data_IF_567177037478
#
_entry.id   IF_567177037478
#
_cell.length_a   1.000
_cell.length_b   1.000
_cell.length_c   1.000
_cell.angle_alpha   90.00
_cell.angle_beta   90.00
_cell.angle_gamma   90.00
#
_symmetry.space_group_name_H-M   'P 1'
#
loop_
_entity.id
_entity.type
_entity.pdbx_description
1 polymer ?
#
# COMPACT_ATOMS: atom_id res chain seq x y z
N UNK A 1 24.44 -17.89 -8.01
CA UNK A 1 24.25 -17.78 -6.74
C UNK A 1 22.85 -17.16 -7.32
N UNK A 2 21.96 -17.21 -7.58
CA UNK A 2 20.66 -16.35 -7.63
C UNK A 2 20.06 -15.45 -6.31
N UNK A 3 20.22 -13.75 -6.30
CA UNK A 3 19.91 -13.17 -5.49
C UNK A 3 18.51 -13.35 -5.47
N UNK A 4 18.09 -13.82 -4.39
CA UNK A 4 16.72 -13.65 -3.86
C UNK A 4 15.78 -12.42 -3.91
N UNK A 5 14.98 -12.24 -4.41
CA UNK A 5 14.45 -11.09 -4.59
C UNK A 5 13.48 -10.84 -3.09
N UNK A 6 14.31 -10.13 -2.26
CA UNK A 6 13.88 -10.39 -1.20
C UNK A 6 12.58 -9.28 -0.67
N UNK A 7 11.40 -9.49 -0.68
CA UNK A 7 10.06 -8.49 -0.53
C UNK A 7 10.12 -8.39 1.13
N UNK A 8 10.54 -7.11 1.77
CA UNK A 8 9.91 -6.52 2.76
C UNK A 8 8.87 -6.02 2.89
N UNK A 9 7.93 -6.41 2.89
CA UNK A 9 6.43 -5.83 2.83
C UNK A 9 5.48 -7.25 3.26
N UNK A 10 4.70 -6.65 4.41
CA UNK A 10 3.01 -6.43 4.64
C UNK A 10 3.11 -8.58 5.08
N UNK A 11 3.83 -8.80 5.78
CA UNK A 11 3.71 -10.25 6.58
C UNK A 11 2.38 -9.87 7.58
N UNK A 12 1.22 -9.97 7.36
CA UNK A 12 0.43 -10.56 7.99
C UNK A 12 0.67 -11.81 9.09
N UNK A 13 0.55 -12.04 9.91
CA UNK A 13 0.25 -13.20 11.01
C UNK A 13 0.11 -14.95 10.02
N UNK A 14 1.46 -15.07 10.13
CA UNK A 14 1.73 -16.09 8.97
C UNK A 14 2.70 -16.78 9.75
N UNK A 15 3.25 -18.30 10.41
CA UNK A 15 4.23 -18.58 11.06
C UNK A 15 5.25 -19.26 9.93
N UNK A 16 6.90 -18.74 10.01
CA UNK A 16 7.57 -18.80 9.22
C UNK A 16 7.76 -20.17 8.68
N UNK A 17 7.25 -20.94 9.25
CA UNK A 17 7.28 -22.34 9.05
C UNK A 17 6.98 -23.53 8.19
N UNK A 18 5.28 -22.10 7.31
CA UNK A 18 4.81 -22.99 6.18
C UNK A 18 5.09 -22.55 4.97
N UNK A 19 5.80 -21.29 5.03
CA UNK A 19 6.37 -20.57 3.91
C UNK A 19 7.42 -21.51 3.49
N UNK A 20 8.53 -21.81 4.00
CA UNK A 20 9.28 -22.47 3.61
C UNK A 20 9.23 -23.62 2.72
N UNK A 21 8.30 -24.02 2.57
CA UNK A 21 7.66 -25.58 2.03
C UNK A 21 6.60 -25.58 1.03
N UNK A 22 6.09 -24.17 0.44
CA UNK A 22 5.64 -24.40 -0.69
C UNK A 22 6.71 -24.33 -1.84
N UNK A 23 5.94 -25.17 -3.11
CA UNK A 23 6.41 -25.12 -3.91
C UNK A 23 6.40 -23.97 -5.02
N UNK A 24 7.54 -22.82 -5.67
CA UNK A 24 7.36 -21.87 -6.40
C UNK A 24 6.52 -22.62 -7.81
N UNK A 25 5.66 -21.35 -7.21
CA UNK A 25 3.92 -21.65 -8.76
C UNK A 25 3.84 -20.68 -9.05
N UNK A 26 4.35 -19.88 -10.12
CA UNK A 26 3.95 -18.57 -10.64
C UNK A 26 2.40 -18.88 -11.58
N UNK A 27 2.23 -19.98 -12.27
CA UNK A 27 1.55 -20.35 -13.05
C UNK A 27 0.01 -20.21 -12.05
N UNK A 28 0.00 -20.57 -10.86
CA UNK A 28 -1.49 -20.47 -9.89
C UNK A 28 -1.40 -19.09 -9.66
N UNK A 29 -0.96 -17.94 -9.36
CA UNK A 29 -1.10 -16.70 -9.85
C UNK A 29 -2.00 -16.10 -11.06
N UNK A 30 -1.31 -16.49 -11.95
CA UNK A 30 -1.80 -16.20 -13.36
C UNK A 30 -3.58 -17.24 -13.56
N UNK A 31 -3.26 -18.01 -13.28
CA UNK A 31 -4.29 -19.05 -13.23
C UNK A 31 -5.32 -18.71 -12.44
N UNK A 32 -5.22 -18.28 -11.12
CA UNK A 32 -6.31 -17.59 -10.57
C UNK A 32 -6.81 -16.52 -10.83
N UNK A 33 -5.96 -15.31 -11.30
CA UNK A 33 -6.66 -14.58 -11.82
C UNK A 33 -7.67 -14.44 -13.15
N UNK A 34 -7.10 -15.59 -13.75
CA UNK A 34 -8.03 -15.69 -15.29
C UNK A 34 -9.29 -16.58 -15.15
N UNK A 35 -8.92 -17.76 -14.04
CA UNK A 35 -10.50 -17.94 -13.30
C UNK A 35 -11.59 -17.28 -12.80
N UNK A 36 -11.01 -16.66 -12.33
CA UNK A 36 -11.74 -15.03 -11.61
C UNK A 36 -12.37 -13.67 -12.41
N UNK A 37 -12.12 -14.03 -13.66
CA UNK A 37 -11.75 -12.60 -14.16
C UNK A 37 -13.19 -11.99 -14.43
N UNK A 38 -14.44 -13.19 -14.72
CA UNK A 38 -15.87 -12.98 -14.89
C UNK A 38 -16.40 -12.53 -13.37
N UNK A 39 -15.93 -12.62 -12.00
CA UNK A 39 -16.05 -12.13 -11.01
C UNK A 39 -15.94 -10.76 -10.72
N UNK A 40 -15.11 -10.36 -12.21
CA UNK A 40 -15.01 -8.85 -11.67
C UNK A 40 -14.22 -8.70 -10.14
N UNK A 41 -13.18 -9.44 -9.81
CA UNK A 41 -12.41 -9.44 -8.16
C UNK A 41 -11.46 -9.38 -8.77
N UNK A 42 -10.54 -9.34 -9.65
CA UNK A 42 -9.18 -9.79 -9.82
C UNK A 42 -9.09 -9.01 -11.82
N UNK A 43 -8.23 -8.15 -11.24
CA UNK A 43 -7.58 -7.50 -12.55
C UNK A 43 -5.81 -7.84 -12.46
N UNK A 44 -5.15 -7.75 -13.87
CA UNK A 44 -3.94 -7.77 -14.35
C UNK A 44 -3.63 -6.65 -15.45
N UNK A 45 -2.50 -6.03 -15.56
CA UNK A 45 -1.98 -5.07 -16.63
C UNK A 45 -0.68 -5.53 -16.71
N UNK A 46 0.04 -5.97 -17.80
CA UNK A 46 1.25 -6.10 -18.04
C UNK A 46 1.84 -5.84 -19.08
N UNK A 47 2.71 -4.76 -19.11
CA UNK A 47 3.50 -4.27 -20.28
C UNK A 47 5.04 -4.32 -20.05
N UNK A 48 5.57 -4.27 -21.46
CA UNK A 48 5.94 -4.26 -22.01
C UNK A 48 7.08 -3.22 -23.17
N UNK A 49 8.03 -2.71 -22.90
CA UNK A 49 8.15 -1.37 -24.13
C UNK A 49 7.23 -0.76 -24.32
N UNK A 50 6.43 -0.52 -23.49
CA UNK A 50 5.05 0.51 -24.36
C UNK A 50 4.11 -0.97 -24.69
N UNK A 51 3.85 -1.67 -25.62
CA UNK A 51 3.64 -3.01 -26.11
C UNK A 51 2.67 -3.35 -24.72
N UNK A 52 1.30 -3.56 -24.30
CA UNK A 52 0.31 -4.36 -24.08
C UNK A 52 0.73 -5.92 -24.00
N UNK A 53 0.90 -6.37 -23.01
CA UNK A 53 0.92 -8.51 -23.40
C UNK A 53 -0.32 -8.69 -22.73
N UNK A 54 -0.49 -8.72 -21.85
CA UNK A 54 -2.14 -8.69 -20.98
C UNK A 54 -2.96 -7.65 -20.75
N UNK A 55 -4.05 -7.25 -20.63
CA UNK A 55 -5.01 -6.93 -19.98
C UNK A 55 -6.03 -7.22 -19.50
N UNK A 56 -6.63 -7.85 -18.35
CA UNK A 56 -8.08 -8.35 -17.34
C UNK A 56 -8.27 -7.02 -16.66
N UNK A 57 -9.94 -6.82 -16.87
CA UNK A 57 -10.76 -6.20 -15.65
C UNK A 57 -10.26 -4.33 -15.33
N UNK A 58 -9.41 -4.09 -16.63
CA UNK A 58 -8.46 -2.79 -16.32
C UNK A 58 -9.10 -1.90 -15.74
N UNK A 59 -10.23 -1.84 -15.93
CA UNK A 59 -11.16 -0.57 -15.70
C UNK A 59 -12.02 -1.00 -13.97
N UNK A 60 -11.91 -2.37 -14.03
CA UNK A 60 -12.89 -2.37 -12.32
C UNK A 60 -12.31 -1.87 -11.60
N UNK A 61 -13.06 -1.20 -10.63
CA UNK A 61 -12.49 -0.35 -9.30
C UNK A 61 -12.42 -1.15 -8.50
N UNK A 62 -10.91 -2.01 -7.34
CA UNK A 62 -10.92 -2.35 -6.38
C UNK A 62 -9.94 -2.09 -5.45
N UNK A 63 -10.06 -2.17 -4.48
CA UNK A 63 -8.99 -1.94 -3.25
C UNK A 63 -7.86 -2.39 -2.94
N UNK A 64 -7.12 -1.14 -2.57
CA UNK A 64 -5.75 -0.85 -2.92
C UNK A 64 -5.09 -1.29 -2.36
N UNK A 65 -4.90 -1.30 -0.67
CA UNK A 65 -4.83 -1.85 0.37
C UNK A 65 -3.60 -0.50 0.71
N UNK A 66 -1.94 -1.17 0.88
CA UNK A 66 -1.13 -0.35 0.75
C UNK A 66 -0.33 -0.13 -0.60
N UNK A 67 -1.25 -0.73 -2.13
CA UNK A 67 -0.01 0.11 -3.06
C UNK A 67 -0.73 1.49 -3.24
N UNK A 68 -2.10 2.24 -2.87
CA UNK A 68 -2.02 3.43 -2.56
C UNK A 68 -1.07 4.22 -1.76
N UNK A 69 -0.61 4.18 -1.16
CA UNK A 69 1.13 4.75 -0.82
C UNK A 69 2.18 5.08 -1.80
N UNK A 70 1.65 5.00 -2.91
CA UNK A 70 2.62 5.37 -4.04
C UNK A 70 2.32 6.97 -4.38
N UNK A 71 0.80 7.36 -4.77
CA UNK A 71 0.96 8.66 -4.54
C UNK A 71 0.83 9.54 -3.53
N UNK A 72 0.68 8.92 -1.67
CA UNK A 72 1.76 9.94 -1.01
C UNK A 72 3.20 10.17 -1.18
N UNK A 73 3.94 9.03 -1.45
CA UNK A 73 5.31 8.75 -1.71
C UNK A 73 5.57 10.26 -2.78
N UNK A 74 4.65 10.11 -4.25
CA UNK A 74 4.98 11.09 -5.48
C UNK A 74 4.79 12.83 -5.11
N UNK A 75 3.31 12.78 -3.75
CA UNK A 75 3.36 14.29 -2.93
C UNK A 75 4.33 14.36 -2.07
N UNK A 76 4.99 13.90 -1.42
CA UNK A 76 5.86 13.82 -0.85
C UNK A 76 7.25 14.70 -1.66
N UNK A 77 7.64 13.71 -2.74
CA UNK A 77 8.56 14.21 -3.67
C UNK A 77 8.35 15.41 -4.63
N UNK A 78 7.41 15.61 -4.82
CA UNK A 78 6.93 16.91 -5.68
C UNK A 78 6.79 18.01 -4.35
N UNK A 79 6.57 18.22 -2.96
CA UNK A 79 6.94 19.06 -1.93
C UNK A 79 8.26 18.84 -1.88
N UNK A 80 8.96 18.11 -2.14
CA UNK A 80 10.80 18.42 -1.52
C UNK A 80 10.97 19.21 -2.68
N UNK A 81 10.41 18.58 -3.83
CA UNK A 81 10.86 19.35 -5.49
C UNK A 81 11.30 20.81 -5.12
N UNK A 82 9.48 21.11 -4.87
CA UNK A 82 9.12 22.36 -4.69
C UNK A 82 9.81 23.36 -3.30
N UNK A 83 10.75 22.56 -3.15
CA UNK A 83 11.14 23.37 -1.74
C UNK A 83 10.37 23.50 -0.73
N UNK A 84 8.64 22.78 -0.26
CA UNK A 84 7.81 23.80 0.80
C UNK A 84 8.16 22.76 1.84
N UNK A 85 8.67 21.61 1.67
CA UNK A 85 9.59 20.82 3.12
C UNK A 85 10.85 20.15 2.74
N UNK A 86 11.13 19.81 4.04
CA UNK A 86 12.77 19.53 3.71
C UNK A 86 12.64 17.99 4.40
N UNK A 87 13.39 16.95 3.32
CA UNK A 87 13.41 15.93 3.23
C UNK A 87 14.71 15.26 4.90
N UNK A 88 15.22 16.26 5.48
CA UNK A 88 16.05 16.05 6.26
C UNK A 88 15.33 16.37 7.98
N UNK A 89 14.34 16.99 7.28
CA UNK A 89 13.49 17.86 8.77
C UNK A 89 13.43 16.90 9.93
N UNK A 90 13.34 16.66 11.36
CA UNK A 90 13.97 15.83 12.15
C UNK A 90 12.49 15.13 12.65
N UNK A 91 11.79 14.48 12.94
CA UNK A 91 10.19 13.69 12.96
C UNK A 91 10.84 13.00 14.19
N UNK A 92 9.88 13.30 15.41
CA UNK A 92 9.98 12.44 16.70
C UNK A 92 9.11 11.50 16.39
N UNK A 93 9.68 10.30 16.56
CA UNK A 93 9.05 8.74 16.92
C UNK A 93 7.91 8.97 17.77
N UNK A 94 7.87 9.93 18.74
CA UNK A 94 6.77 10.17 19.41
C UNK A 94 5.75 10.34 18.73
N UNK A 95 5.45 10.85 17.87
CA UNK A 95 4.75 11.68 17.18
C UNK A 95 4.09 11.21 16.08
N UNK A 96 5.01 9.92 15.57
CA UNK A 96 4.61 8.75 14.99
C UNK A 96 3.88 7.55 15.70
N UNK A 97 3.96 7.67 16.82
CA UNK A 97 3.62 6.55 17.84
C UNK A 97 2.09 6.90 18.20
N UNK A 98 1.63 8.46 17.66
CA UNK A 98 0.30 8.52 17.75
C UNK A 98 -0.84 7.55 17.09
N UNK A 99 -0.23 7.71 15.87
CA UNK A 99 -0.71 6.98 14.98
C UNK A 99 -0.33 5.59 14.72
N UNK A 100 -0.01 4.76 15.32
CA UNK A 100 0.52 3.16 15.52
C UNK A 100 -0.81 2.33 16.77
N UNK A 101 -1.54 1.87 15.17
CA UNK A 101 -2.57 0.94 15.83
C UNK A 101 -1.89 -0.64 16.35
N UNK A 102 -1.50 -0.74 17.44
CA UNK A 102 -0.32 -1.93 17.51
C UNK A 102 -1.41 -3.35 16.95
N UNK A 103 -0.48 -4.10 16.48
CA UNK A 103 -0.35 -5.15 15.92
C UNK A 103 -1.93 -5.11 14.82
N UNK A 104 -1.63 -4.14 13.69
CA UNK A 104 -2.59 -4.15 12.66
C UNK A 104 -2.33 -4.21 11.56
N UNK A 105 -1.11 -3.91 11.26
CA UNK A 105 0.07 -3.81 10.13
C UNK A 105 0.60 -4.73 9.44
N UNK A 106 0.57 -6.15 10.21
CA UNK A 106 1.61 -7.03 9.80
C UNK A 106 3.12 -7.34 10.90
N UNK A 107 2.91 -5.90 11.80
CA UNK A 107 4.53 -5.64 12.39
C UNK A 107 5.44 -4.65 11.78
N UNK A 108 4.98 -4.18 10.22
CA UNK A 108 5.63 -3.45 9.64
C UNK A 108 5.91 -2.01 10.57
N UNK A 109 5.56 -1.13 11.02
CA UNK A 109 5.94 -0.37 11.77
C UNK A 109 7.36 -0.65 12.81
N UNK A 110 6.77 -1.88 14.22
CA UNK A 110 7.70 -2.53 14.35
C UNK A 110 9.05 -2.46 13.77
N UNK A 111 8.85 -3.41 12.68
CA UNK A 111 10.14 -4.01 11.77
C UNK A 111 11.18 -2.69 11.32
N UNK A 112 10.41 -1.73 10.76
CA UNK A 112 10.61 -0.07 10.54
C UNK A 112 11.88 0.66 11.92
N UNK A 113 11.01 0.76 12.76
CA UNK A 113 11.45 1.08 13.95
C UNK A 113 12.92 0.63 14.80
N UNK A 114 13.08 -0.84 14.26
CA UNK A 114 14.27 -1.47 14.41
C UNK A 114 15.66 -1.24 13.79
N UNK A 115 14.90 -1.25 12.31
CA UNK A 115 16.05 -1.32 11.03
C UNK A 115 16.39 -0.13 11.18
N UNK A 116 15.71 1.39 11.64
CA UNK A 116 16.35 2.89 11.68
C UNK A 116 17.02 3.10 12.68
N UNK A 117 17.02 2.44 13.96
CA UNK A 117 17.84 2.13 14.98
C UNK A 117 19.15 1.31 14.75
N UNK A 118 18.83 -0.12 14.12
CA UNK A 118 20.08 -0.55 13.60
C UNK A 118 21.41 0.08 13.08
N UNK A 119 20.45 0.73 12.26
CA UNK A 119 21.14 1.88 10.69
C UNK A 119 21.94 3.10 11.33
N UNK A 120 21.14 3.55 12.80
CA UNK A 120 21.82 4.42 13.40
C UNK A 120 21.42 5.93 12.63
N UNK A 121 19.78 5.80 12.31
CA UNK A 121 19.16 7.02 11.75
C UNK A 121 18.26 7.48 12.74
N UNK A 122 18.03 7.07 13.70
CA UNK A 122 17.73 7.80 15.21
C UNK A 122 18.79 8.37 15.91
N UNK A 123 18.59 9.83 16.13
CA UNK A 123 19.27 10.46 16.97
C UNK A 123 18.57 11.66 17.45
N UNK A 124 18.69 10.99 18.98
CA UNK A 124 17.70 12.09 20.04
C UNK A 124 16.14 11.40 20.04
N UNK A 125 16.24 10.61 19.62
CA UNK A 125 14.38 10.01 19.37
C UNK A 125 13.66 11.07 18.15
N UNK A 126 14.57 10.95 17.32
CA UNK A 126 14.64 11.51 16.01
C UNK A 126 15.09 10.90 14.75
N UNK A 127 13.98 11.08 13.79
CA UNK A 127 14.33 10.65 12.34
C UNK A 127 14.39 11.52 11.15
N UNK A 128 15.05 11.66 10.02
CA UNK A 128 14.63 12.24 9.40
C UNK A 128 13.42 11.81 8.29
N UNK A 129 12.48 12.76 7.92
CA UNK A 129 11.37 13.02 6.92
C UNK A 129 11.50 12.06 5.94
N UNK A 130 12.47 11.82 5.48
CA UNK A 130 12.93 11.16 4.18
C UNK A 130 12.67 9.82 4.59
N UNK A 131 13.45 9.14 6.23
CA UNK A 131 13.21 7.86 6.72
C UNK A 131 11.92 7.23 6.68
N UNK A 132 11.30 8.50 7.43
CA UNK A 132 9.48 8.12 8.08
C UNK A 132 8.85 7.78 6.43
N UNK A 133 9.10 8.33 5.09
CA UNK A 133 8.85 8.19 3.63
C UNK A 133 9.10 6.55 3.59
N UNK A 134 10.65 6.15 3.53
CA UNK A 134 10.60 5.18 3.24
C UNK A 134 10.53 4.24 4.23
N UNK A 135 10.50 4.21 5.34
CA UNK A 135 9.10 3.17 6.27
C UNK A 135 7.79 2.95 5.69
N UNK A 136 7.03 4.15 5.58
CA UNK A 136 5.77 3.89 4.36
C UNK A 136 6.11 2.99 2.85
N UNK A 137 7.12 3.14 2.55
CA UNK A 137 7.37 1.85 0.82
C UNK A 137 7.58 0.90 1.42
N UNK A 138 8.71 0.76 2.02
CA UNK A 138 8.96 -0.47 2.10
C UNK A 138 8.98 -1.34 3.18
N UNK A 139 8.60 -0.33 4.03
CA UNK A 139 7.99 -1.65 5.40
C UNK A 139 6.62 -1.75 5.37
N UNK A 140 6.18 -0.64 4.91
CA UNK A 140 4.50 -0.22 4.68
C UNK A 140 3.90 -0.22 6.36
N UNK A 141 4.52 0.75 6.93
CA UNK A 141 3.77 1.23 8.14
C UNK A 141 2.88 2.20 8.33
N UNK A 142 1.72 1.43 8.91
CA UNK A 142 0.99 2.99 8.84
C UNK A 142 0.76 4.00 9.33
N UNK A 143 1.28 3.71 10.21
CA UNK A 143 1.68 4.61 11.46
C UNK A 143 2.47 6.04 10.67
N UNK A 144 3.69 5.84 10.07
CA UNK A 144 4.56 6.34 9.14
C UNK A 144 3.30 7.14 8.18
N UNK A 145 2.21 5.94 7.20
CA UNK A 145 1.43 6.58 6.22
C UNK A 145 0.31 7.44 6.86
N UNK A 146 -0.19 7.30 7.82
CA UNK A 146 -1.18 8.43 8.42
C UNK A 146 -0.56 9.63 8.81
N UNK A 147 0.44 9.63 9.48
CA UNK A 147 1.84 10.99 9.69
C UNK A 147 1.45 11.54 8.66
N UNK A 148 2.05 11.02 7.11
CA UNK A 148 2.42 11.59 6.14
C UNK A 148 1.16 12.09 5.30
N UNK A 149 -0.14 11.33 5.40
CA UNK A 149 -0.97 12.02 5.51
C UNK A 149 -1.34 13.25 6.11
N UNK A 150 -1.22 13.31 7.30
CA UNK A 150 -1.50 15.05 8.06
C UNK A 150 -0.17 15.75 7.47
N UNK A 151 0.93 15.21 7.55
CA UNK A 151 1.85 16.34 7.13
C UNK A 151 2.42 16.68 5.82
N UNK A 152 1.76 16.40 5.08
CA UNK A 152 1.38 16.96 3.38
C UNK A 152 0.55 17.35 3.09
N UNK A 153 -0.49 17.04 4.04
CA UNK A 153 -1.81 17.66 4.08
C UNK A 153 -2.77 16.52 2.72
N UNK A 154 -4.02 16.16 3.15
CA UNK A 154 -5.13 15.26 2.69
C UNK A 154 -5.14 15.95 1.20
N UNK A 155 -5.82 17.02 1.20
CA UNK A 155 -6.24 17.96 0.46
C UNK A 155 -5.21 17.79 -0.77
N UNK A 156 -4.01 18.00 -0.43
CA UNK A 156 -2.93 18.29 -1.51
C UNK A 156 -2.49 16.75 -2.20
N UNK A 157 -2.53 15.50 -1.29
CA UNK A 157 -2.59 14.64 -2.04
C UNK A 157 -3.90 14.14 -2.72
N UNK A 158 -4.96 14.66 -1.99
CA UNK A 158 -6.09 15.09 -3.44
C UNK A 158 -6.12 15.14 -4.17
N UNK A 159 -5.53 16.23 -4.54
CA UNK A 159 -5.21 17.02 -5.28
C UNK A 159 -4.61 16.75 -6.61
N UNK A 160 -3.29 16.08 -6.25
CA UNK A 160 -2.25 14.84 -6.99
C UNK A 160 -3.18 13.83 -7.60
N UNK A 161 -3.80 13.36 -7.44
CA UNK A 161 -5.02 12.72 -7.96
C UNK A 161 -5.29 12.91 -9.37
N UNK A 162 -5.77 14.53 -9.29
CA UNK A 162 -6.42 14.93 -10.34
C UNK A 162 -5.23 15.14 -11.48
N UNK A 163 -4.25 15.76 -11.09
CA UNK A 163 -2.93 16.17 -11.48
C UNK A 163 -2.03 15.01 -12.43
N UNK A 164 -2.07 13.54 -11.72
CA UNK A 164 -1.37 12.48 -12.31
C UNK A 164 -2.81 11.59 -13.04
N UNK A 165 -4.14 11.98 -13.33
CA UNK A 165 -4.68 11.79 -14.49
C UNK A 165 -5.34 10.37 -13.55
N UNK A 166 -5.48 10.03 -12.05
CA UNK A 166 -5.99 9.16 -11.57
C UNK A 166 -7.60 9.25 -11.73
N UNK A 167 -8.54 8.63 -12.48
CA UNK A 167 -10.20 9.34 -12.07
C UNK A 167 -10.65 8.74 -11.14
N UNK A 168 -10.20 7.42 -11.45
CA UNK A 168 -11.09 6.11 -10.90
C UNK A 168 -10.47 6.15 -9.37
N UNK A 169 -9.51 6.75 -8.59
CA UNK A 169 -9.08 7.12 -7.56
C UNK A 169 -10.42 7.43 -6.20
N UNK A 170 -10.10 7.22 -4.80
CA UNK A 170 -10.73 7.38 -4.34
C UNK A 170 -9.88 8.00 -3.64
N UNK A 171 -10.61 9.70 -2.85
CA UNK A 171 -9.91 10.61 -1.95
C UNK A 171 -9.32 9.73 -0.81
N UNK A 172 -8.07 9.97 -0.43
CA UNK A 172 -7.51 10.04 0.95
C UNK A 172 -8.00 10.31 2.01
N UNK A 173 -8.42 9.16 2.95
CA UNK A 173 -8.70 9.40 4.30
C UNK A 173 -7.94 8.43 5.42
N UNK A 174 -7.78 8.64 6.50
CA UNK A 174 -7.41 7.83 7.60
C UNK A 174 -7.72 6.25 7.64
N UNK A 175 -7.63 5.63 6.51
CA UNK A 175 -8.13 4.54 6.34
C UNK A 175 -7.23 3.39 7.39
N UNK A 176 -6.37 3.29 7.35
CA UNK A 176 -4.63 3.25 7.29
C UNK A 176 -4.94 2.91 9.49
N UNK A 177 -5.73 4.08 10.32
CA UNK A 177 -5.53 3.93 11.69
C UNK A 177 -6.96 4.55 12.01
N UNK A 178 -7.59 5.34 11.58
CA UNK A 178 -8.64 5.65 12.43
C UNK A 178 -9.91 4.80 11.88
N UNK A 179 -9.78 4.20 10.62
CA UNK A 179 -10.70 3.61 9.78
C UNK A 179 -10.93 1.90 10.70
N UNK A 180 -9.85 1.77 11.50
CA UNK A 180 -9.88 0.33 12.81
C UNK A 180 -10.74 0.79 13.88
N UNK A 181 -10.61 1.36 14.02
CA UNK A 181 -11.86 2.02 15.66
C UNK A 181 -12.99 2.04 15.29
N UNK A 182 -13.58 2.25 13.67
CA UNK A 182 -15.24 2.78 13.43
C UNK A 182 -16.14 1.61 14.18
N UNK A 183 -15.88 0.36 14.44
CA UNK A 183 -16.90 -0.92 14.97
C UNK A 183 -16.99 -0.10 17.01
N UNK A 184 -15.94 0.21 17.36
CA UNK A 184 -15.64 0.53 18.94
C UNK A 184 -16.26 1.94 19.03
N UNK A 185 -16.27 2.74 17.89
CA UNK A 185 -16.57 4.18 17.79
C UNK A 185 -18.19 3.86 17.37
N UNK A 186 -19.07 3.06 17.05
CA UNK A 186 -20.57 2.71 16.67
C UNK A 186 -20.69 2.60 18.08
N UNK A 187 -20.14 1.74 18.56
CA UNK A 187 -20.81 1.05 19.82
C UNK A 187 -20.78 2.17 20.61
N UNK A 188 -19.51 2.79 21.18
CA UNK A 188 -18.95 3.60 22.18
C UNK A 188 -20.14 5.01 22.14
N UNK A 189 -19.60 5.95 20.89
CA UNK A 189 -19.77 7.04 20.65
C UNK A 189 -21.56 7.28 19.86
N UNK A 190 -22.03 6.20 19.11
CA UNK A 190 -23.18 6.28 18.81
C UNK A 190 -24.27 5.35 19.43
N UNK A 191 -24.17 5.04 20.56
CA UNK A 191 -24.53 3.95 21.20
C UNK A 191 -25.30 3.01 20.56
N UNK A 192 -24.78 2.04 19.94
CA UNK A 192 -25.19 1.45 18.90
C UNK A 192 -25.16 0.07 19.37
N UNK A 193 -26.00 -1.31 19.43
CA UNK A 193 -25.73 -2.47 20.49
C UNK A 193 -24.52 -2.96 19.86
N UNK A 194 -23.89 -3.96 20.50
CA UNK A 194 -22.60 -4.30 19.71
C UNK A 194 -23.56 -5.67 18.66
N UNK A 195 -24.52 -6.30 18.66
CA UNK A 195 -25.17 -6.96 17.88
C UNK A 195 -25.51 -6.55 17.07
N UNK A 196 -25.46 -4.96 16.42
CA UNK A 196 -25.98 -4.48 15.52
C UNK A 196 -25.19 -3.35 15.02
N UNK A 197 -23.51 -3.27 15.40
CA UNK A 197 -22.81 -2.84 15.29
C UNK A 197 -22.24 -2.53 13.69
N UNK A 198 -22.43 -4.20 13.40
CA UNK A 198 -22.31 -4.44 12.37
C UNK A 198 -22.98 -3.78 10.92
N UNK A 199 -23.77 -4.25 11.20
CA UNK A 199 -25.19 -3.35 9.97
C UNK A 199 -25.01 -2.28 9.94
N UNK A 200 -24.70 -1.36 10.59
CA UNK A 200 -24.65 -0.26 11.16
C UNK A 200 -23.65 0.08 10.04
N UNK A 201 -22.59 -0.44 10.29
CA UNK A 201 -21.40 -0.16 10.00
C UNK A 201 -21.78 -0.46 8.01
N UNK A 202 -22.31 -1.60 7.70
CA UNK A 202 -22.39 -1.80 6.41
C UNK A 202 -23.91 -1.10 5.95
N UNK A 203 -24.78 -0.76 6.56
CA UNK A 203 -26.10 0.39 5.92
C UNK A 203 -25.20 1.61 5.66
N UNK A 204 -23.97 2.48 6.53
CA UNK A 204 -23.43 3.79 6.57
C UNK A 204 -22.84 4.25 5.53
N UNK A 205 -23.48 5.62 4.52
CA UNK A 205 -23.02 6.09 3.25
C UNK A 205 -21.58 6.08 3.74
N UNK A 206 -21.08 6.22 2.63
CA UNK A 206 -19.33 6.36 2.49
C UNK A 206 -19.53 7.65 3.17
N UNK A 207 -19.80 8.69 2.92
CA UNK A 207 -19.41 10.16 3.21
C UNK A 207 -20.03 10.21 5.13
N UNK A 208 -20.68 9.38 5.20
CA UNK A 208 -21.07 9.42 7.13
C UNK A 208 -19.80 8.71 7.67
N UNK A 209 -19.34 7.83 6.66
CA UNK A 209 -18.18 6.47 7.66
C UNK A 209 -16.98 7.52 7.34
N UNK A 210 -16.38 7.98 6.50
CA UNK A 210 -15.42 9.08 6.17
C UNK A 210 -15.29 10.37 6.90
N UNK A 211 -15.99 10.89 7.13
CA UNK A 211 -16.53 12.13 8.32
C UNK A 211 -16.20 11.37 9.80
N UNK A 212 -16.79 10.14 9.97
CA UNK A 212 -16.42 9.38 11.22
C UNK A 212 -14.84 8.94 11.76
N UNK A 213 -14.23 8.57 10.06
CA UNK A 213 -13.15 8.35 10.38
C UNK A 213 -12.37 9.11 10.52
N UNK A 214 -12.62 10.82 9.98
CA UNK A 214 -11.78 11.61 10.77
C UNK A 214 -11.84 12.12 11.94
N UNK A 215 -13.08 12.06 12.33
CA UNK A 215 -13.33 12.64 13.73
C UNK A 215 -12.11 11.41 15.05
N UNK A 216 -12.48 9.88 14.52
CA UNK A 216 -11.74 9.11 15.38
C UNK A 216 -9.86 9.82 15.13
N UNK A 217 -9.44 10.09 14.05
CA UNK A 217 -8.15 10.20 13.73
C UNK A 217 -7.73 11.52 14.14
N UNK A 218 -8.68 12.53 14.70
CA UNK A 218 -8.40 14.04 14.65
C UNK A 218 -8.08 13.35 17.06
N UNK A 219 -9.11 12.56 17.21
CA UNK A 219 -9.13 12.33 19.09
C UNK A 219 -7.36 11.70 19.04
N UNK A 220 -7.21 10.65 17.78
CA UNK A 220 -6.13 10.06 18.23
C UNK A 220 -4.77 11.17 18.08
N UNK A 221 -4.60 11.75 17.74
CA UNK A 221 -3.62 12.98 17.97
C UNK A 221 -3.72 13.66 19.40
N UNK A 222 -4.47 14.10 19.59
CA UNK A 222 -4.97 14.28 21.37
C UNK A 222 -5.03 12.90 22.36
N UNK A 223 -3.90 12.47 22.93
CA UNK A 223 -3.82 11.88 24.15
C UNK A 223 -4.61 11.54 24.95
N UNK A 224 -4.78 13.02 25.46
CA UNK A 224 -5.68 13.16 26.60
C UNK A 224 -7.33 12.68 26.02
N UNK A 225 -7.47 13.28 24.86
CA UNK A 225 -8.90 13.19 24.30
C UNK A 225 -9.03 11.57 24.00
N UNK A 226 -8.42 10.84 23.59
CA UNK A 226 -7.74 9.55 23.38
C UNK A 226 -8.20 8.27 24.24
N UNK A 227 -7.45 9.04 25.17
CA UNK A 227 -7.79 8.14 26.55
C UNK A 227 -9.37 8.38 27.11
N UNK A 228 -9.73 9.84 27.20
CA UNK A 228 -10.60 9.93 27.28
C UNK A 228 -12.07 9.15 26.77
N UNK A 229 -11.99 9.12 25.55
CA UNK A 229 -13.03 8.54 24.50
C UNK A 229 -12.90 6.87 25.12
N UNK A 230 -12.14 5.75 25.29
CA UNK A 230 -12.17 5.09 25.65
C UNK A 230 -12.37 4.04 24.68
N UNK A 231 -12.49 4.33 23.45
CA UNK A 231 -12.96 3.56 22.13
C UNK A 231 -11.66 2.21 22.06
N UNK A 232 -12.75 1.24 22.20
CA UNK A 232 -11.54 -0.34 21.86
C UNK A 232 -11.54 -0.86 20.09
N UNK A 233 -10.44 -1.26 20.26
CA UNK A 233 -10.41 -1.67 18.48
C UNK A 233 -10.99 -2.72 18.61
N UNK A 234 -11.83 -3.09 17.49
CA UNK A 234 -12.75 -4.41 17.60
C UNK A 234 -12.28 -5.08 16.47
N UNK A 235 -11.03 -5.94 15.59
CA UNK A 235 -10.70 -6.01 14.69
C UNK A 235 -11.10 -7.93 13.65
N UNK A 236 -12.17 -7.96 14.42
CA UNK A 236 -12.71 -9.70 14.08
C UNK A 236 -12.87 -9.80 12.41
N UNK A 237 -12.94 -11.09 11.44
CA UNK A 237 -12.76 -10.92 10.46
C UNK A 237 -13.75 -10.20 9.76
N UNK A 238 -14.97 -10.23 10.67
CA UNK A 238 -16.03 -9.76 9.92
C UNK A 238 -16.56 -8.01 9.92
N UNK A 239 -15.44 -7.33 10.59
CA UNK A 239 -15.27 -6.30 10.81
C UNK A 239 -14.69 -5.69 9.71
N UNK A 240 -13.04 -6.16 9.84
CA UNK A 240 -12.11 -6.96 8.70
C UNK A 240 -12.67 -6.96 7.23
N UNK A 241 -13.34 -7.44 6.92
CA UNK A 241 -14.43 -7.28 5.58
C UNK A 241 -14.76 -6.03 5.54
N UNK A 242 -15.80 -5.60 6.18
CA UNK A 242 -16.23 -4.34 6.17
C UNK A 242 -15.00 -2.86 6.00
N UNK A 243 -14.32 -3.41 6.76
CA UNK A 243 -12.51 -2.30 6.63
C UNK A 243 -12.17 -2.36 4.84
N UNK A 244 -11.85 -3.52 4.98
CA UNK A 244 -11.72 -4.01 3.56
C UNK A 244 -12.42 -3.27 2.49
N UNK A 245 -13.63 -3.55 2.32
CA UNK A 245 -14.69 -3.15 1.28
C UNK A 245 -14.31 -1.48 0.92
N UNK A 246 -14.31 -1.32 2.18
CA UNK A 246 -14.34 0.09 2.01
C UNK A 246 -12.94 0.88 2.24
N UNK A 247 -11.81 0.46 1.99
CA UNK A 247 -10.52 0.81 1.80
C UNK A 247 -10.73 1.49 0.75
N UNK A 248 -9.76 2.54 0.92
CA UNK A 248 -9.28 3.30 -0.79
C UNK A 248 -9.51 3.01 -2.27
N UNK A 249 -9.74 2.71 -2.89
CA UNK A 249 -9.97 2.05 -4.60
C UNK A 249 -9.75 2.58 -5.54
N UNK A 250 -9.49 2.27 -6.88
CA UNK A 250 -9.03 2.78 -8.23
C UNK A 250 -9.41 1.50 -9.20
N UNK A 251 -8.48 1.91 -10.35
CA UNK A 251 -8.55 0.72 -11.46
C UNK A 251 -6.83 0.48 -11.33
N UNK A 252 -6.85 -0.52 -12.07
CA UNK A 252 -5.30 -1.03 -12.73
C UNK A 252 -5.24 -0.11 -13.68
N UNK A 253 -5.75 0.33 -14.54
CA UNK A 253 -5.54 1.25 -15.68
C UNK A 253 -4.93 2.62 -15.21
N UNK A 254 -5.17 3.37 -14.02
CA UNK A 254 -4.87 4.69 -13.54
C UNK A 254 -3.34 4.44 -12.92
N UNK A 255 -3.57 2.93 -12.68
CA UNK A 255 -2.15 2.79 -11.38
C UNK A 255 -1.00 2.25 -12.56
N UNK A 256 -1.10 1.45 -13.92
CA UNK A 256 -0.59 0.98 -15.44
C UNK A 256 0.01 2.44 -15.30
N UNK A 257 -0.83 3.63 -16.10
CA UNK A 257 -0.64 4.96 -16.36
C UNK A 257 0.66 5.52 -15.18
N UNK A 258 0.09 5.58 -14.32
CA UNK A 258 1.03 6.02 -12.74
C UNK A 258 2.72 5.09 -13.22
N UNK A 259 2.46 4.33 -13.28
CA UNK A 259 3.91 3.44 -12.89
C UNK A 259 5.11 3.43 -14.31
N UNK A 260 3.98 3.86 -15.69
CA UNK A 260 4.66 4.32 -17.49
C UNK A 260 4.94 5.70 -16.99
N UNK A 261 4.58 6.93 -16.15
CA UNK A 261 4.84 7.90 -15.79
C UNK A 261 6.46 7.72 -15.09
N UNK A 262 6.09 7.33 -14.46
CA UNK A 262 7.33 6.96 -13.16
C UNK A 262 8.52 6.19 -13.95
N UNK A 263 8.32 5.27 -14.55
CA UNK A 263 9.16 4.97 -15.26
C UNK A 263 9.93 5.25 -16.53
N UNK A 264 8.82 6.20 -17.00
CA UNK A 264 9.71 7.07 -18.40
C UNK A 264 10.40 7.84 -17.93
N UNK A 265 10.35 8.28 -16.83
CA UNK A 265 11.69 9.32 -15.97
C UNK A 265 11.85 10.83 -17.07
N UNK A 266 10.72 10.81 -17.64
CA UNK A 266 10.99 12.19 -18.45
C UNK A 266 9.44 12.51 -17.92
N UNK A 267 8.42 12.84 -17.23
CA UNK A 267 6.89 12.73 -17.09
C UNK A 267 7.12 13.90 -15.54
N UNK A 268 7.91 13.68 -14.48
CA UNK A 268 8.07 14.40 -13.88
C UNK A 268 9.67 15.15 -13.85
N UNK A 269 9.59 16.48 -13.36
CA UNK A 269 11.20 17.38 -13.50
C UNK A 269 11.88 16.43 -12.98
N UNK A 270 13.24 16.85 -13.10
CA UNK A 270 14.16 15.60 -12.71
C UNK A 270 14.76 15.74 -11.24
N UNK A 271 14.43 17.03 -10.76
CA UNK A 271 14.07 16.93 -8.88
C UNK A 271 13.43 16.09 -8.33
N UNK A 272 12.01 16.43 -9.11
CA UNK A 272 10.98 15.44 -8.14
C UNK A 272 10.92 13.28 -8.85
N UNK A 273 11.83 13.57 -9.89
CA UNK A 273 12.06 12.24 -10.14
C UNK A 273 13.33 11.24 -9.38
N UNK A 274 14.54 11.96 -9.10
CA UNK A 274 15.28 11.90 -8.30
C UNK A 274 14.77 11.41 -7.04
N UNK A 275 13.42 11.72 -6.07
CA UNK A 275 13.51 11.70 -5.06
C UNK A 275 12.66 10.59 -5.28
N UNK A 276 11.82 10.47 -6.11
CA UNK A 276 10.65 9.16 -6.57
C UNK A 276 11.74 7.77 -6.21
N UNK A 277 13.21 8.19 -7.16
CA UNK A 277 13.99 6.62 -7.71
C UNK A 277 14.69 6.48 -6.03
N UNK A 278 15.07 7.86 -4.92
CA UNK A 278 15.66 7.59 -3.94
C UNK A 278 14.40 6.63 -2.78
N UNK A 279 13.16 6.60 -2.90
CA UNK A 279 12.07 6.82 -2.09
C UNK A 279 11.91 4.83 -2.65
N UNK A 280 11.99 4.71 -4.18
CA UNK A 280 11.96 3.49 -4.48
C UNK A 280 13.07 2.61 -4.07
N UNK A 281 14.33 3.46 -4.18
CA UNK A 281 15.67 2.32 -4.24
C UNK A 281 15.77 0.98 -3.42
N UNK A 282 15.66 0.00 -3.62
CA UNK A 282 15.72 -1.22 -2.43
C UNK A 282 14.37 -1.80 -2.31
N UNK A 283 13.32 -1.25 -2.55
CA UNK A 283 12.67 -2.11 -2.77
C UNK A 283 12.23 -3.12 -3.92
N UNK A 284 13.32 -3.24 -5.04
CA UNK A 284 13.32 -4.13 -5.72
C UNK A 284 14.77 -4.92 -5.72
N UNK A 285 15.25 -6.00 -5.72
CA UNK A 285 16.53 -6.56 -5.35
C UNK A 285 17.40 -5.80 -6.26
N UNK A 286 19.10 -5.74 -5.96
CA UNK A 286 19.98 -5.11 -6.78
C UNK A 286 20.09 -6.30 -8.48
N UNK A 287 20.79 -5.59 -8.87
CA UNK A 287 21.60 -6.07 -10.40
C UNK A 287 20.92 -6.28 -11.69
N UNK A 288 19.85 -6.00 -11.47
CA UNK A 288 19.16 -6.61 -13.00
C UNK A 288 18.36 -5.31 -13.34
N UNK A 289 18.40 -4.46 -12.65
CA UNK A 289 17.57 -3.32 -13.22
C UNK A 289 18.67 -2.02 -13.07
N UNK A 290 18.67 -0.99 -14.06
CA UNK A 290 19.27 0.19 -13.78
C UNK A 290 18.22 1.27 -13.15
N UNK A 291 16.87 0.93 -12.57
CA UNK A 291 15.90 1.31 -12.62
C UNK A 291 14.61 0.72 -12.20
N UNK A 292 14.17 0.24 -10.98
CA UNK A 292 12.94 -0.39 -10.27
C UNK A 292 12.35 0.09 -9.14
N UNK A 293 11.02 -0.33 -9.02
CA UNK A 293 10.42 0.27 -7.84
C UNK A 293 9.15 -0.42 -7.85
N UNK A 294 8.86 -1.18 -6.72
CA UNK A 294 7.99 -2.11 -6.32
C UNK A 294 6.81 -2.00 -5.25
N UNK A 295 5.47 -1.57 -4.87
CA UNK A 295 4.55 -1.60 -3.98
C UNK A 295 4.05 -2.72 -3.79
N UNK A 296 3.67 -3.62 -2.94
CA UNK A 296 2.27 -4.59 -2.77
C UNK A 296 1.41 -3.44 -1.68
N UNK A 297 0.20 -4.48 -1.48
CA UNK A 297 -0.46 -4.01 -0.35
C UNK A 297 -1.86 -5.07 -0.06
N UNK A 298 -1.93 -5.54 1.10
CA UNK A 298 -2.84 -6.58 1.54
C UNK A 298 -3.46 -6.03 2.68
N UNK A 299 -4.98 -7.00 3.05
CA UNK A 299 -5.85 -7.05 3.73
C UNK A 299 -6.05 -7.99 4.27
N UNK A 300 -6.72 -8.94 5.02
CA UNK A 300 -7.13 -10.24 4.97
C UNK A 300 -7.88 -10.90 3.82
N UNK A 301 -8.69 -10.08 2.91
CA UNK A 301 -9.51 -10.12 1.79
C UNK A 301 -8.65 -9.46 0.73
N UNK A 302 -7.85 -8.93 0.27
CA UNK A 302 -7.06 -8.12 -0.72
C UNK A 302 -5.59 -8.31 -0.87
N UNK A 303 -5.28 -8.90 -1.97
CA UNK A 303 -3.97 -8.52 -2.54
C UNK A 303 -3.85 -7.72 -3.60
N UNK A 304 -2.72 -7.04 -3.66
CA UNK A 304 -2.31 -6.08 -4.83
C UNK A 304 -1.14 -5.69 -5.09
N UNK A 305 -0.39 -5.96 -6.26
CA UNK A 305 0.61 -5.16 -6.43
C UNK A 305 1.15 -4.25 -7.22
N UNK A 306 1.95 -3.67 -7.75
CA UNK A 306 2.10 -2.62 -8.30
C UNK A 306 4.24 -2.50 -8.76
N UNK A 307 4.94 -2.87 -10.06
CA UNK A 307 6.03 -3.09 -10.23
C UNK A 307 6.22 -2.33 -11.07
N UNK A 308 7.39 -1.72 -11.61
CA UNK A 308 7.64 -1.01 -12.38
C UNK A 308 9.39 -1.19 -12.85
N UNK A 309 10.27 -1.07 -13.78
CA UNK A 309 11.38 -1.58 -14.07
C UNK A 309 11.92 -1.55 -15.40
N UNK A 310 13.24 -0.72 -15.50
CA UNK A 310 14.17 -0.53 -16.77
C UNK A 310 15.34 -0.94 -16.37
N UNK A 311 15.54 -2.03 -17.65
CA UNK A 311 16.59 -3.25 -17.59
C UNK A 311 17.89 -2.62 -17.94
N UNK A 312 19.38 -2.89 -17.85
CA UNK A 312 20.18 -2.31 -18.25
C UNK A 312 20.75 -2.21 -19.66
N UNK A 313 19.52 -3.02 -20.27
CA UNK A 313 19.18 -2.62 -21.98
C UNK A 313 18.22 -1.85 -22.59
N UNK A 314 17.85 -1.03 -21.63
CA UNK A 314 16.50 -0.66 -21.77
C UNK A 314 14.95 -0.31 -22.04
N UNK A 315 15.28 -2.13 -21.54
CA UNK A 315 13.82 -2.85 -21.98
C UNK A 315 12.65 -2.39 -20.55
N UNK A 316 12.03 -1.57 -20.97
CA UNK A 316 10.72 -1.23 -20.06
C UNK A 316 9.62 -2.46 -19.52
N UNK A 317 9.22 -2.49 -18.54
CA UNK A 317 8.62 -3.51 -17.71
C UNK A 317 7.39 -3.14 -16.46
N UNK A 318 6.48 -2.94 -17.15
CA UNK A 318 5.63 -2.47 -15.56
C UNK A 318 4.44 -3.66 -16.08
N UNK A 319 3.93 -3.34 -14.39
CA UNK A 319 3.06 -4.90 -13.89
C UNK A 319 1.90 -3.91 -12.41
N UNK A 320 1.01 -4.39 -12.61
CA UNK A 320 -0.32 -3.87 -12.01
C UNK A 320 -1.13 -5.39 -11.73
N UNK A 321 -0.94 -5.89 -10.78
CA UNK A 321 -2.26 -7.04 -10.32
C UNK A 321 -3.03 -6.59 -8.85
N UNK A 322 -4.08 -6.65 -8.99
CA UNK A 322 -5.28 -6.15 -8.07
C UNK A 322 -6.31 -7.84 -7.95
N UNK A 323 -6.47 -8.18 -6.63
CA UNK A 323 -7.33 -9.36 -5.95
C UNK A 323 -8.22 -8.99 -5.01
N UNK A 324 -9.18 -9.04 -4.96
CA UNK A 324 -10.05 -8.98 -3.78
C UNK A 324 -11.02 -10.18 -3.58
N UNK A 325 -11.77 -9.83 -2.45
CA UNK A 325 -12.72 -11.10 -1.90
C UNK A 325 -12.17 -12.70 -1.21
N UNK A 326 -11.12 -12.09 -1.42
CA UNK A 326 -10.12 -13.55 -1.33
C UNK A 326 -10.30 -14.97 -0.27
N UNK A 327 -10.56 -15.95 -0.35
CA UNK A 327 -10.67 -16.64 0.71
C UNK A 327 -9.29 -16.85 1.72
N UNK A 328 -8.74 -16.92 2.84
CA UNK A 328 -7.50 -17.15 3.43
C UNK A 328 -6.55 -18.02 2.75
N UNK A 329 -6.84 -19.09 2.64
CA UNK A 329 -6.34 -20.34 1.96
C UNK A 329 -6.24 -19.81 0.09
N UNK A 330 -6.89 -18.80 -0.26
CA UNK A 330 -6.28 -18.58 -1.43
C UNK A 330 -5.36 -17.08 -1.19
N UNK A 331 -5.93 -16.52 -0.12
CA UNK A 331 -4.80 -15.26 0.14
C UNK A 331 -3.17 -15.90 0.46
N UNK A 332 -3.02 -16.81 1.42
CA UNK A 332 -1.71 -17.72 1.32
C UNK A 332 -1.18 -17.67 0.49
N UNK A 333 -1.89 -18.79 -0.22
CA UNK A 333 -1.44 -19.56 -1.69
C UNK A 333 -0.90 -18.02 -2.72
N UNK A 334 -1.67 -17.70 -2.62
CA UNK A 334 -0.81 -16.03 -3.50
C UNK A 334 -0.18 -15.17 -3.14
N UNK A 335 -0.19 -15.06 -1.54
CA UNK A 335 1.12 -14.16 -1.47
C UNK A 335 2.09 -14.97 -1.53
N UNK A 336 2.52 -16.20 -1.34
CA UNK A 336 3.26 -17.06 -1.11
C UNK A 336 3.96 -17.46 -2.58
N UNK A 337 3.52 -16.74 -3.82
CA UNK A 337 3.60 -17.02 -5.02
C UNK A 337 3.37 -15.50 -6.12
N UNK A 338 3.29 -14.69 -5.51
CA UNK A 338 3.48 -13.42 -5.89
C UNK A 338 4.92 -13.12 -6.36
N UNK A 339 5.97 -13.10 -5.61
CA UNK A 339 7.02 -12.69 -6.18
C UNK A 339 7.75 -13.50 -7.15
N UNK A 340 7.38 -14.81 -7.42
CA UNK A 340 7.83 -15.44 -8.60
C UNK A 340 7.27 -15.39 -9.91
N UNK A 341 5.99 -15.19 -9.36
CA UNK A 341 4.87 -14.39 -10.38
C UNK A 341 5.61 -13.11 -11.08
N UNK A 342 5.70 -12.41 -9.94
CA UNK A 342 6.80 -11.17 -10.98
C UNK A 342 7.95 -11.05 -11.63
N UNK A 343 8.75 -12.08 -10.89
CA UNK A 343 10.00 -12.77 -11.30
C UNK A 343 9.89 -12.98 -12.54
N UNK A 344 8.87 -13.72 -12.87
CA UNK A 344 8.79 -14.77 -14.40
C UNK A 344 8.22 -14.04 -15.40
N UNK A 345 7.27 -13.00 -15.37
CA UNK A 345 6.88 -12.25 -15.75
C UNK A 345 8.38 -11.43 -16.26
N UNK A 346 8.99 -10.88 -15.39
CA UNK A 346 10.24 -9.80 -15.84
C UNK A 346 11.35 -10.74 -16.19
N UNK A 347 11.75 -12.37 -16.42
CA UNK A 347 12.81 -12.56 -16.53
C UNK A 347 12.58 -13.93 -18.13
N UNK A 348 11.21 -14.04 -17.97
CA UNK A 348 10.88 -15.83 -18.78
C UNK A 348 9.40 -15.04 -19.90
N UNK A 349 10.15 -14.87 -21.39
CA UNK A 349 9.70 -14.93 -22.21
C UNK A 349 8.72 -15.95 -22.47
N UNK A 350 9.39 -17.36 -22.43
CA UNK A 350 8.14 -18.56 -21.92
C UNK A 350 7.11 -17.98 -21.35
N UNK A 351 7.26 -17.74 -20.32
CA UNK A 351 6.22 -17.08 -18.88
C UNK A 351 4.85 -16.10 -19.71
N UNK A 352 5.86 -15.06 -20.27
CA UNK A 352 5.15 -13.79 -21.27
C UNK A 352 3.86 -14.35 -22.04
N UNK A 353 5.06 -15.37 -22.94
CA UNK A 353 3.69 -15.87 -23.89
C UNK A 353 2.47 -16.54 -23.28
N UNK A 354 2.33 -16.88 -21.90
CA UNK A 354 1.45 -17.33 -21.16
C UNK A 354 0.05 -16.49 -20.79
N UNK A 355 0.61 -15.01 -21.11
CA UNK A 355 -0.23 -13.86 -20.51
C UNK A 355 -1.34 -13.54 -21.62
#
# INVERSE_FOLDING_TARGET
MIAGITIVGCIAFFSVKEYVNSKEDSNYVLNYIKEHKDDKTTSLIVKRNGETLTSINEKEKLPLASMSKIVIAIEYAKQVAEGKIRKDEQISLKELEKYYVKNTDGGAHPAWLDDVKVKELVKGGQTSLEEVVKGMIHYSSNANTSYLLDKLGAARINESLKELGLNSHDEFYPTYTGALYMRGYVEKELHIPQNKALDKLRNMSNDEYVKHVWQIHEWMKDEKEWTKREISLKADMDFQRIWSDRFIGANAKDYMSLLEKINSRNYFTTQMQGEIENIFKGTVGEGMFEFAGQKGGSTAFVLTNSFYGTDKKGNKIEIVFMMNNLSEKAFEKLLSNMDYFIRDIVISEEFRNKL
#
